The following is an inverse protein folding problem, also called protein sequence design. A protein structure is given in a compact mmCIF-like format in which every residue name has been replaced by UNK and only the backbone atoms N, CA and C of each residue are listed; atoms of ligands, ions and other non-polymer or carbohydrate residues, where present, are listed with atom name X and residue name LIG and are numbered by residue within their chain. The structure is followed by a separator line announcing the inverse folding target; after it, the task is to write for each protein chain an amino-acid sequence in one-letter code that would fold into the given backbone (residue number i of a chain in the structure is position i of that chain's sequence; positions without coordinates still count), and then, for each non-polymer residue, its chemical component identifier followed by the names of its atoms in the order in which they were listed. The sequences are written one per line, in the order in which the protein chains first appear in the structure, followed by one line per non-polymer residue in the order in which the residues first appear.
data_IF_209198707478
#
_entry.id   IF_209198707478
#
_cell.length_a   1.000
_cell.length_b   1.000
_cell.length_c   1.000
_cell.angle_alpha   90.00
_cell.angle_beta   90.00
_cell.angle_gamma   90.00
#
_symmetry.space_group_name_H-M   'P 1'
#
loop_
_entity.id
_entity.type
_entity.pdbx_description
1 polymer ?
#
# COMPACT_ATOMS: atom_id res chain seq x y z
N UNK A 1 13.49 -11.10 0.29
CA UNK A 1 12.60 -11.23 1.27
C UNK A 1 13.24 -12.35 2.73
N UNK A 2 12.54 -11.68 4.24
CA UNK A 2 12.93 -12.21 5.32
C UNK A 2 11.51 -13.03 5.08
N UNK A 3 11.58 -14.19 6.38
CA UNK A 3 10.33 -14.86 6.91
C UNK A 3 10.26 -16.21 7.32
N UNK A 4 9.28 -16.89 8.02
CA UNK A 4 8.79 -18.13 8.22
C UNK A 4 8.06 -18.84 7.51
N UNK A 5 8.69 -19.72 6.61
CA UNK A 5 7.90 -20.59 5.68
C UNK A 5 6.91 -21.91 6.55
N UNK A 6 7.37 -21.79 7.76
CA UNK A 6 6.42 -22.93 8.40
C UNK A 6 5.51 -22.25 9.43
N UNK A 7 5.79 -21.33 9.75
CA UNK A 7 4.75 -20.64 10.84
C UNK A 7 3.57 -20.09 10.05
N UNK A 8 4.38 -19.28 8.85
CA UNK A 8 2.66 -18.73 8.43
C UNK A 8 2.23 -19.62 7.84
N UNK A 9 0.45 -19.21 8.11
CA UNK A 9 -0.61 -20.36 7.74
C UNK A 9 -1.18 -20.04 6.53
N UNK A 10 -1.55 -19.08 6.36
CA UNK A 10 -1.78 -18.40 4.71
C UNK A 10 -0.77 -18.45 3.83
N UNK A 11 0.20 -18.42 3.79
CA UNK A 11 1.41 -18.55 2.42
C UNK A 11 1.07 -19.61 1.80
N UNK A 12 1.43 -18.83 -0.05
CA UNK A 12 1.08 -19.39 -0.91
C UNK A 12 1.72 -20.21 -1.08
N UNK A 13 1.75 -22.06 -1.80
CA UNK A 13 2.49 -22.62 -2.21
C UNK A 13 4.10 -22.51 -2.99
N UNK A 14 5.16 -22.59 -2.47
CA UNK A 14 6.70 -22.59 -3.13
C UNK A 14 7.72 -22.53 -2.14
N UNK A 15 8.82 -22.23 -3.01
CA UNK A 15 10.39 -22.22 -2.37
C UNK A 15 9.93 -21.54 -1.01
N UNK A 16 10.90 -21.49 0.28
CA UNK A 16 11.14 -21.55 1.59
C UNK A 16 11.79 -19.81 1.28
N UNK A 17 11.38 -18.85 2.31
CA UNK A 17 12.24 -17.51 2.30
C UNK A 17 13.74 -17.82 2.29
N UNK A 18 14.07 -17.31 1.55
CA UNK A 18 15.62 -17.02 1.19
C UNK A 18 16.67 -16.53 2.54
N UNK A 19 15.74 -15.90 3.58
CA UNK A 19 16.76 -15.60 4.83
C UNK A 19 15.56 -15.71 5.83
N UNK A 20 16.01 -15.93 7.17
CA UNK A 20 15.73 -15.95 8.37
C UNK A 20 14.29 -14.92 8.61
N UNK A 21 13.36 -14.84 9.61
CA UNK A 21 12.55 -13.97 9.86
C UNK A 21 13.17 -12.84 10.55
N UNK A 22 12.27 -11.53 10.99
CA UNK A 22 12.79 -10.26 11.08
C UNK A 22 12.66 -10.35 12.56
N UNK A 23 13.96 -9.41 13.39
CA UNK A 23 13.85 -9.39 14.76
C UNK A 23 12.95 -9.51 15.71
N UNK A 24 12.65 -10.40 16.57
CA UNK A 24 11.47 -10.51 17.52
C UNK A 24 11.93 -9.48 18.42
N UNK A 25 12.03 -8.26 18.90
CA UNK A 25 12.26 -7.97 19.95
C UNK A 25 11.47 -8.33 21.53
N UNK A 26 11.46 -7.12 22.62
CA UNK A 26 10.22 -7.43 23.83
C UNK A 26 9.01 -7.07 23.02
N UNK A 27 9.25 -6.35 22.05
CA UNK A 27 7.78 -5.30 21.73
C UNK A 27 7.05 -6.71 20.90
N UNK A 28 7.11 -7.30 20.12
CA UNK A 28 6.92 -8.79 19.58
C UNK A 28 6.22 -9.30 20.60
N UNK A 29 7.18 -10.24 21.25
CA UNK A 29 7.38 -11.12 22.53
C UNK A 29 5.80 -10.45 23.57
N UNK A 30 6.18 -9.70 23.85
CA UNK A 30 4.84 -9.23 24.77
C UNK A 30 3.35 -8.96 24.59
N UNK A 31 3.61 -8.66 23.24
CA UNK A 31 2.41 -8.68 22.19
C UNK A 31 1.80 -9.76 22.32
N UNK A 32 3.08 -11.04 21.73
CA UNK A 32 2.20 -12.24 21.05
C UNK A 32 1.53 -13.15 22.55
N UNK A 33 1.79 -12.50 23.87
CA UNK A 33 1.37 -13.20 24.85
C UNK A 33 0.25 -12.95 25.18
N UNK A 34 -0.51 -11.66 24.76
CA UNK A 34 -1.61 -10.92 24.53
C UNK A 34 -2.78 -12.45 23.68
N UNK A 35 -2.07 -12.17 22.40
CA UNK A 35 -2.33 -13.41 21.22
C UNK A 35 -2.89 -14.78 21.72
N UNK A 36 -1.63 -15.39 22.48
CA UNK A 36 -1.73 -16.44 22.79
C UNK A 36 -2.79 -16.86 24.35
N UNK A 37 -2.90 -15.65 24.84
CA UNK A 37 -4.07 -16.04 26.04
C UNK A 37 -5.24 -15.79 25.49
N UNK A 38 -5.56 -15.32 24.76
CA UNK A 38 -6.74 -15.41 23.73
C UNK A 38 -7.23 -16.54 22.96
N UNK A 39 -5.69 -17.46 22.58
CA UNK A 39 -6.24 -18.95 21.95
C UNK A 39 -5.84 -18.38 20.42
N UNK A 40 -5.10 -17.09 20.24
CA UNK A 40 -4.77 -16.34 19.08
C UNK A 40 -3.46 -17.06 18.48
N UNK A 41 -3.31 -17.32 17.75
CA UNK A 41 -1.97 -17.63 16.45
C UNK A 41 -1.03 -16.57 16.11
N UNK A 42 0.54 -16.42 16.58
CA UNK A 42 1.19 -15.46 15.85
C UNK A 42 2.49 -16.37 15.13
N UNK A 43 2.87 -15.68 13.86
CA UNK A 43 3.65 -16.24 12.95
C UNK A 43 5.01 -14.63 12.99
N UNK A 44 6.12 -15.26 12.61
CA UNK A 44 6.94 -13.69 12.51
C UNK A 44 6.46 -13.39 10.52
N UNK A 45 6.13 -11.88 10.69
CA UNK A 45 6.05 -11.29 9.60
C UNK A 45 6.89 -11.28 7.91
N UNK A 46 6.44 -11.73 7.25
CA UNK A 46 7.56 -11.90 6.02
C UNK A 46 7.60 -10.29 5.60
N UNK A 47 9.24 -9.87 5.19
CA UNK A 47 9.62 -8.75 4.83
C UNK A 47 10.39 -8.09 3.89
N UNK A 48 10.41 -7.58 3.29
CA UNK A 48 11.36 -6.94 2.29
C UNK A 48 12.44 -6.49 2.80
N UNK A 49 12.93 -7.32 3.98
CA UNK A 49 14.24 -6.31 4.72
C UNK A 49 15.07 -7.57 4.57
N UNK A 50 16.49 -7.25 4.51
CA UNK A 50 17.49 -8.11 4.09
C UNK A 50 18.02 -8.36 6.25
N UNK A 51 17.68 -9.42 6.75
CA UNK A 51 17.76 -10.34 7.94
C UNK A 51 19.51 -10.40 7.84
N UNK A 52 20.18 -11.05 6.91
CA UNK A 52 21.81 -11.39 6.60
C UNK A 52 22.06 -10.60 5.49
N UNK A 53 23.46 -10.80 4.97
CA UNK A 53 24.05 -10.12 3.77
C UNK A 53 23.27 -10.75 2.21
N UNK A 54 22.84 -10.22 1.32
CA UNK A 54 22.32 -10.61 0.37
C UNK A 54 22.03 -9.71 -1.10
N UNK A 55 23.10 -10.28 -2.01
CA UNK A 55 23.32 -9.98 -3.30
C UNK A 55 23.92 -8.48 -3.24
N UNK A 56 25.14 -8.86 -2.56
CA UNK A 56 25.82 -7.25 -2.33
C UNK A 56 25.36 -6.40 -1.56
N UNK A 57 23.93 -6.55 -0.59
CA UNK A 57 23.61 -5.36 0.15
C UNK A 57 23.79 -6.18 1.58
N UNK A 58 24.00 -5.16 2.89
CA UNK A 58 23.94 -5.20 3.87
C UNK A 58 22.89 -5.55 4.79
N UNK A 59 22.89 -6.54 5.74
CA UNK A 59 21.99 -6.73 6.81
C UNK A 59 21.08 -5.59 7.57
N UNK A 60 19.83 -5.49 8.13
CA UNK A 60 19.28 -4.63 8.93
C UNK A 60 20.21 -4.66 9.76
N UNK A 61 20.06 -3.37 10.31
CA UNK A 61 21.02 -3.08 11.74
C UNK A 61 19.53 -2.66 12.66
N UNK A 62 18.24 -2.80 12.25
CA UNK A 62 17.22 -3.12 13.25
C UNK A 62 17.09 -1.52 13.58
N UNK A 63 17.08 -0.03 13.61
CA UNK A 63 17.69 0.91 13.20
C UNK A 63 15.75 1.65 13.02
N UNK A 64 14.82 0.50 12.09
CA UNK A 64 13.86 0.97 11.96
C UNK A 64 13.53 2.32 11.55
N UNK A 65 14.25 2.98 11.06
CA UNK A 65 13.85 4.16 10.47
C UNK A 65 13.42 3.82 8.65
N UNK A 66 12.77 2.52 8.20
CA UNK A 66 11.87 2.02 7.08
C UNK A 66 11.01 2.71 6.32
N UNK A 67 10.11 3.88 7.38
CA UNK A 67 9.73 4.71 6.33
C UNK A 67 9.90 6.24 6.29
N UNK A 68 10.94 6.63 6.75
CA UNK A 68 12.05 7.79 6.53
C UNK A 68 13.17 7.37 5.39
N UNK A 69 13.38 6.30 4.88
CA UNK A 69 14.51 5.72 4.17
C UNK A 69 15.60 5.22 4.88
N UNK A 70 15.78 3.63 4.46
CA UNK A 70 16.48 3.10 4.72
C UNK A 70 18.18 3.32 4.61
N UNK A 71 19.18 3.64 5.63
CA UNK A 71 19.97 4.48 5.76
C UNK A 71 21.41 3.48 4.85
N UNK A 72 20.89 2.13 5.55
CA UNK A 72 21.86 0.78 4.66
C UNK A 72 21.39 0.22 3.83
N UNK A 73 20.41 0.59 3.09
CA UNK A 73 19.79 -0.31 1.58
C UNK A 73 19.69 -1.58 2.45
N UNK A 74 19.26 -1.90 3.69
CA UNK A 74 18.86 -3.08 4.04
C UNK A 74 17.17 -3.52 3.46
N UNK A 75 16.63 -2.18 3.93
CA UNK A 75 15.23 -2.61 3.16
C UNK A 75 15.16 -2.62 1.35
N UNK A 76 14.47 -3.21 0.63
CA UNK A 76 14.09 -3.26 -0.64
C UNK A 76 13.07 -2.22 -0.74
N UNK A 77 13.68 -1.62 -1.70
CA UNK A 77 12.56 -0.19 -2.48
C UNK A 77 13.35 0.14 -3.66
N UNK A 78 12.73 0.47 -4.61
CA UNK A 78 13.16 1.38 -5.85
C UNK A 78 14.63 1.56 -5.95
N UNK A 79 14.56 2.54 -5.38
CA UNK A 79 16.03 3.51 -5.16
C UNK A 79 17.28 2.52 -5.14
N UNK A 80 17.13 1.58 -3.98
CA UNK A 80 18.28 0.62 -3.69
C UNK A 80 18.34 -0.21 -4.90
N UNK A 81 16.95 -1.20 -5.23
CA UNK A 81 17.32 -2.30 -6.33
C UNK A 81 16.99 -2.22 -7.49
N UNK A 82 15.88 -1.26 -7.80
CA UNK A 82 15.23 -1.59 -9.09
C UNK A 82 15.64 -0.70 -10.23
N UNK A 83 16.11 0.59 -9.28
CA UNK A 83 16.38 1.63 -10.55
C UNK A 83 17.99 1.66 -10.98
N UNK A 84 18.58 1.19 -10.46
CA UNK A 84 19.98 1.10 -10.59
C UNK A 84 20.30 -0.21 -11.73
N UNK A 85 19.71 -1.21 -11.12
CA UNK A 85 19.32 -2.36 -12.55
C UNK A 85 18.67 -2.09 -14.01
N UNK A 86 17.94 -1.13 -13.41
CA UNK A 86 16.98 -0.71 -14.97
C UNK A 86 18.00 0.30 -15.49
N UNK A 87 18.84 1.30 -14.85
CA UNK A 87 19.84 1.89 -15.17
C UNK A 87 20.94 1.55 -16.36
N UNK A 88 21.75 0.52 -15.63
CA UNK A 88 22.61 -0.23 -16.01
C UNK A 88 21.75 -1.47 -17.33
N UNK A 89 20.56 -2.16 -17.56
CA UNK A 89 19.65 -2.26 -18.52
C UNK A 89 20.10 -0.92 -19.58
N UNK A 90 19.79 0.43 -19.44
CA UNK A 90 19.83 1.01 -20.66
C UNK A 90 18.47 1.95 -20.66
N UNK A 91 17.99 1.77 -19.18
CA UNK A 91 16.93 2.98 -18.67
C UNK A 91 17.44 4.35 -18.63
N UNK A 92 16.32 5.47 -19.07
CA UNK A 92 17.08 6.70 -19.06
C UNK A 92 15.35 7.24 -17.92
N UNK A 93 16.38 8.12 -17.15
CA UNK A 93 15.70 8.56 -15.47
C UNK A 93 15.33 10.29 -16.02
N UNK A 94 13.99 10.73 -16.46
CA UNK A 94 13.83 11.95 -16.12
C UNK A 94 13.09 12.16 -15.06
N UNK A 95 13.47 12.90 -14.34
CA UNK A 95 13.12 13.76 -13.18
C UNK A 95 12.67 14.86 -13.63
N UNK A 96 11.56 15.21 -12.49
CA UNK A 96 10.40 16.50 -12.69
C UNK A 96 10.01 16.83 -13.61
N UNK A 97 9.37 15.60 -14.59
CA UNK A 97 8.39 15.64 -15.94
C UNK A 97 7.39 15.59 -15.00
N UNK A 98 6.40 16.60 -15.10
CA UNK A 98 4.97 16.25 -14.62
C UNK A 98 4.14 16.33 -16.34
N UNK A 99 3.40 14.71 -15.70
CA UNK A 99 2.62 13.96 -17.23
C UNK A 99 1.47 14.87 -16.79
N UNK A 100 0.99 15.05 -17.95
CA UNK A 100 -0.55 16.04 -18.14
C UNK A 100 -1.67 15.05 -19.08
N UNK A 101 -1.14 14.44 -19.75
CA UNK A 101 -1.57 14.01 -21.06
C UNK A 101 -0.73 12.43 -21.61
N UNK A 102 -1.92 11.54 -21.69
CA UNK A 102 -2.01 10.48 -22.08
C UNK A 102 -1.86 10.51 -24.12
N UNK A 103 -0.91 10.62 -25.35
CA UNK A 103 -1.81 11.19 -26.26
C UNK A 103 -2.07 9.84 -27.41
N UNK A 104 -2.51 10.06 -28.21
CA UNK A 104 -3.55 8.92 -29.27
C UNK A 104 -2.64 9.44 -31.03
N UNK A 105 -2.99 8.57 -31.72
CA UNK A 105 -3.06 8.84 -33.32
C UNK A 105 -4.42 9.50 -33.28
N UNK A 106 -4.51 9.92 -34.42
CA UNK A 106 -6.12 10.50 -34.98
C UNK A 106 -7.38 9.35 -34.71
N UNK A 107 -7.17 8.58 -34.83
CA UNK A 107 -8.08 7.72 -34.90
C UNK A 107 -8.89 7.71 -33.29
N UNK A 108 -7.82 7.85 -31.82
CA UNK A 108 -8.08 7.28 -30.65
C UNK A 108 -7.49 5.71 -30.58
N UNK A 109 -7.02 4.88 -31.39
CA UNK A 109 -6.93 3.72 -31.34
C UNK A 109 -5.33 3.09 -30.94
N UNK A 110 -4.71 3.71 -30.72
CA UNK A 110 -2.96 3.62 -30.11
C UNK A 110 -2.38 5.06 -29.27
N UNK A 111 -1.67 4.66 -28.49
CA UNK A 111 -1.11 5.49 -27.95
C UNK A 111 -0.09 6.43 -28.93
N UNK A 112 0.76 7.44 -28.73
CA UNK A 112 1.68 8.32 -29.63
C UNK A 112 2.79 8.30 -28.85
N UNK A 113 2.65 8.75 -27.24
CA UNK A 113 3.66 9.82 -26.53
C UNK A 113 2.71 9.49 -25.40
N UNK A 114 3.29 10.97 -24.49
CA UNK A 114 2.64 11.68 -23.27
C UNK A 114 3.43 13.18 -23.52
N UNK A 115 2.49 14.16 -23.27
CA UNK A 115 2.54 15.11 -22.41
C UNK A 115 3.11 15.29 -20.92
N UNK A 116 4.43 16.45 -21.35
CA UNK A 116 3.92 16.38 -19.21
C UNK A 116 4.85 17.62 -19.61
N UNK A 117 5.03 18.68 -18.14
CA UNK A 117 5.49 20.10 -17.79
C UNK A 117 6.90 20.10 -17.35
N UNK A 118 7.88 21.03 -17.64
CA UNK A 118 8.97 21.01 -17.23
C UNK A 118 8.67 21.54 -15.77
N UNK A 119 9.87 22.13 -14.93
CA UNK A 119 9.94 22.99 -13.57
C UNK A 119 9.41 24.47 -14.09
N UNK A 120 10.33 24.47 -15.39
CA UNK A 120 9.59 26.36 -15.43
C UNK A 120 8.16 26.77 -16.40
N UNK A 121 7.59 25.17 -16.13
CA UNK A 121 6.37 25.28 -17.16
C UNK A 121 6.57 24.96 -18.74
N UNK A 122 7.75 24.32 -19.52
CA UNK A 122 7.73 24.03 -20.69
C UNK A 122 6.75 22.99 -21.26
N UNK A 123 5.88 22.86 -21.97
CA UNK A 123 5.22 21.77 -22.55
C UNK A 123 6.09 21.08 -23.26
N UNK A 124 6.25 19.61 -22.79
CA UNK A 124 7.08 18.56 -24.31
C UNK A 124 6.25 18.05 -24.44
N UNK A 125 6.46 17.21 -25.41
CA UNK A 125 5.95 15.44 -26.23
C UNK A 125 7.07 15.07 -25.99
N UNK A 126 6.76 13.58 -25.38
CA UNK A 126 7.64 12.22 -25.37
C UNK A 126 7.32 11.12 -26.50
N UNK A 127 7.14 11.20 -27.57
CA UNK A 127 6.66 10.18 -28.66
C UNK A 127 7.39 8.82 -28.14
N UNK A 128 6.63 7.78 -27.60
CA UNK A 128 6.46 6.14 -27.19
C UNK A 128 5.75 5.56 -28.17
N UNK A 129 5.93 4.23 -28.60
CA UNK A 129 5.19 3.21 -29.04
C UNK A 129 4.23 2.31 -28.35
N UNK A 130 5.15 2.30 -26.96
CA UNK A 130 4.00 1.95 -25.89
C UNK A 130 4.13 2.72 -24.61
N UNK A 131 2.80 2.85 -23.97
CA UNK A 131 3.28 3.60 -22.69
C UNK A 131 2.56 2.33 -21.56
N UNK A 132 3.49 2.69 -20.45
CA UNK A 132 3.16 2.22 -19.15
C UNK A 132 2.82 3.21 -18.08
N UNK A 133 1.49 3.99 -17.38
CA UNK A 133 1.03 4.84 -16.84
C UNK A 133 1.03 4.25 -15.38
N UNK A 134 2.59 4.75 -14.66
CA UNK A 134 2.82 3.87 -13.10
C UNK A 134 2.67 4.88 -12.21
N UNK A 135 1.85 6.22 -12.32
CA UNK A 135 1.62 7.39 -11.56
C UNK A 135 0.97 6.93 -10.32
N UNK A 136 0.56 5.82 -9.65
CA UNK A 136 0.24 5.62 -8.67
C UNK A 136 -1.58 5.72 -8.82
N UNK A 137 -2.66 5.07 -7.54
CA UNK A 137 -3.38 5.22 -7.95
C UNK A 137 -4.49 6.68 -8.56
N UNK A 138 -3.77 7.37 -7.47
CA UNK A 138 -4.82 8.86 -8.15
C UNK A 138 -4.36 9.63 -9.34
N UNK A 139 -2.76 9.44 -9.62
CA UNK A 139 -2.62 10.41 -10.42
C UNK A 139 -3.14 9.54 -11.78
N UNK A 140 -2.94 8.23 -11.83
CA UNK A 140 -3.00 6.86 -13.38
C UNK A 140 -4.75 7.79 -13.39
N UNK A 141 -5.24 8.00 -12.89
CA UNK A 141 -6.85 8.03 -13.16
C UNK A 141 -7.12 9.81 -13.16
N UNK A 142 -6.43 10.49 -12.83
CA UNK A 142 -6.47 12.11 -12.59
C UNK A 142 -5.79 12.22 -14.51
N UNK A 143 -4.58 11.55 -14.59
CA UNK A 143 -4.23 12.04 -15.95
C UNK A 143 -5.00 10.85 -17.01
N UNK A 144 -5.87 9.97 -16.63
CA UNK A 144 -6.51 9.23 -17.69
C UNK A 144 -7.30 10.28 -18.13
N UNK A 145 -8.34 10.65 -17.29
CA UNK A 145 -9.34 11.98 -17.11
C UNK A 145 -8.53 13.11 -17.96
N UNK A 146 -7.19 13.55 -17.68
CA UNK A 146 -7.25 14.51 -18.38
C UNK A 146 -6.75 14.60 -19.62
N UNK A 147 -6.76 13.34 -20.28
CA UNK A 147 -5.89 12.67 -21.42
C UNK A 147 -7.30 12.98 -22.42
N UNK A 148 -8.47 13.76 -22.52
CA UNK A 148 -9.49 13.15 -23.10
C UNK A 148 -9.42 13.96 -24.16
N UNK A 149 -9.95 13.99 -25.15
CA UNK A 149 -9.89 14.16 -26.83
C UNK A 149 -11.40 13.80 -27.55
N UNK A 150 -11.50 14.65 -28.66
CA UNK A 150 -12.49 14.07 -29.54
C UNK A 150 -13.05 12.40 -29.39
N UNK A 151 -12.01 11.59 -29.33
CA UNK A 151 -12.39 10.44 -29.49
C UNK A 151 -12.35 9.61 -28.25
N UNK A 152 -12.14 10.11 -27.58
CA UNK A 152 -11.92 9.91 -25.73
C UNK A 152 -12.92 11.05 -25.22
N UNK A 153 -14.23 11.62 -25.40
CA UNK A 153 -14.69 12.14 -24.81
C UNK A 153 -14.83 12.86 -23.09
N UNK A 154 -15.03 11.12 -22.68
CA UNK A 154 -15.22 10.73 -21.20
C UNK A 154 -13.66 10.78 -20.49
N UNK A 155 -12.52 10.68 -21.67
CA UNK A 155 -10.87 9.90 -20.59
C UNK A 155 -10.63 9.37 -21.68
N UNK A 156 -9.35 8.80 -21.51
CA UNK A 156 -8.54 7.67 -22.30
C UNK A 156 -9.17 6.68 -21.75
N UNK A 157 -8.98 5.23 -22.42
CA UNK A 157 -9.41 4.30 -21.98
C UNK A 157 -10.43 4.48 -20.43
N UNK A 158 -11.32 4.98 -21.12
CA UNK A 158 -12.65 5.24 -19.65
C UNK A 158 -13.69 5.07 -20.86
N UNK A 159 -13.99 4.07 -21.86
CA UNK A 159 -15.23 3.44 -22.59
C UNK A 159 -15.91 2.91 -21.53
N UNK A 160 -15.87 2.63 -20.33
CA UNK A 160 -16.85 1.95 -19.69
C UNK A 160 -17.08 2.65 -18.24
N UNK A 161 -16.54 4.09 -18.58
CA UNK A 161 -17.06 4.60 -17.06
C UNK A 161 -16.55 4.20 -16.08
N UNK A 162 -15.29 3.09 -16.17
CA UNK A 162 -14.42 2.53 -14.74
C UNK A 162 -13.35 3.37 -14.35
N UNK A 163 -12.88 4.16 -15.04
CA UNK A 163 -11.28 5.66 -14.86
C UNK A 163 -12.24 6.25 -13.51
N UNK A 164 -11.36 6.24 -12.66
CA UNK A 164 -11.31 6.66 -11.04
C UNK A 164 -11.93 5.87 -10.41
N UNK A 165 -13.24 5.06 -10.82
CA UNK A 165 -14.18 4.16 -9.79
C UNK A 165 -13.97 2.99 -8.73
N UNK A 166 -14.61 2.42 -7.46
CA UNK A 166 -14.16 1.14 -7.08
C UNK A 166 -12.81 1.43 -6.41
N UNK A 167 -12.19 2.91 -5.91
CA UNK A 167 -11.14 3.18 -5.31
C UNK A 167 -11.52 2.83 -3.42
N UNK A 168 -10.53 1.86 -3.24
CA UNK A 168 -10.46 1.63 -1.82
C UNK A 168 -9.75 1.66 -1.28
N UNK A 169 -9.07 1.94 0.52
CA UNK A 169 -8.56 2.03 0.95
C UNK A 169 -8.65 1.46 2.42
N UNK A 170 -7.80 0.36 2.84
CA UNK A 170 -7.46 -0.61 4.03
C UNK A 170 -8.39 0.73 5.21
N UNK A 171 -9.50 0.20 5.99
CA UNK A 171 -9.70 0.79 7.57
C UNK A 171 -8.42 0.19 8.32
N UNK A 172 -7.75 1.00 8.88
CA UNK A 172 -6.41 0.74 9.54
C UNK A 172 -6.74 0.83 11.23
N UNK A 173 -6.25 0.10 11.79
CA UNK A 173 -6.74 -0.38 13.20
C UNK A 173 -5.12 -0.09 14.16
N UNK A 174 -5.26 1.32 14.45
CA UNK A 174 -4.06 1.46 15.13
C UNK A 174 -4.20 1.46 16.71
N UNK A 175 -3.63 0.10 17.28
CA UNK A 175 -3.87 -0.08 19.04
C UNK A 175 -2.60 0.45 19.67
N UNK A 176 -2.78 1.02 20.76
CA UNK A 176 -1.32 1.15 21.66
C UNK A 176 -1.95 0.78 23.20
N UNK A 177 -0.94 0.82 23.94
CA UNK A 177 -0.82 0.85 24.99
C UNK A 177 0.39 0.76 25.75
N UNK A 178 0.03 0.85 27.48
CA UNK A 178 0.97 1.72 28.17
C UNK A 178 1.75 0.45 28.74
N UNK A 179 2.90 -0.23 29.17
CA UNK A 179 3.34 -1.35 30.07
C UNK A 179 4.32 -1.40 30.87
N UNK A 180 4.60 -1.92 32.09
CA UNK A 180 5.33 -1.96 33.01
C UNK A 180 6.56 -2.03 32.86
N UNK A 181 7.17 -3.01 31.72
CA UNK A 181 7.97 -3.55 31.35
C UNK A 181 8.40 -2.65 30.06
N UNK A 182 10.01 -2.86 30.58
CA UNK A 182 10.76 -2.14 28.34
C UNK A 182 10.29 -2.93 27.45
N UNK A 183 9.59 -2.12 26.67
CA UNK A 183 9.00 -3.02 25.57
C UNK A 183 10.20 -2.72 24.44
N UNK A 184 11.01 -2.22 24.30
CA UNK A 184 12.33 -2.11 23.38
C UNK A 184 11.40 -1.69 21.88
N UNK A 185 10.42 -1.19 22.02
CA UNK A 185 9.47 -0.51 20.81
C UNK A 185 10.51 0.50 19.68
N UNK A 186 11.82 0.84 20.22
CA UNK A 186 12.57 1.69 19.12
C UNK A 186 13.18 0.62 18.35
N UNK A 187 13.69 -0.62 18.49
CA UNK A 187 13.72 -1.58 17.80
C UNK A 187 13.04 -2.57 16.80
N UNK A 188 13.69 -2.84 15.66
CA UNK A 188 12.89 -4.20 14.22
C UNK A 188 12.40 -2.64 13.56
N UNK A 189 11.63 -3.59 12.76
CA UNK A 189 11.26 -3.12 11.69
C UNK A 189 9.51 -1.61 11.61
N UNK A 190 9.26 -1.08 10.59
CA UNK A 190 8.26 -0.31 10.80
C UNK A 190 6.69 -1.25 10.74
N UNK A 191 6.96 -2.11 9.83
CA UNK A 191 5.86 -2.94 9.39
C UNK A 191 5.91 -3.84 10.02
N UNK A 192 5.88 -4.04 11.16
CA UNK A 192 5.94 -4.92 12.25
C UNK A 192 6.81 -6.18 12.60
N UNK A 193 6.51 -6.68 13.57
CA UNK A 193 7.84 -8.19 13.56
C UNK A 193 6.94 -9.56 13.71
N UNK A 194 5.72 -9.59 14.39
CA UNK A 194 4.50 -10.58 13.38
C UNK A 194 3.81 -10.39 13.31
N UNK A 195 2.84 -11.29 12.92
CA UNK A 195 1.53 -11.51 12.17
C UNK A 195 0.30 -12.35 12.87
N UNK A 196 -0.62 -11.63 12.95
CA UNK A 196 -1.72 -12.20 13.09
C UNK A 196 -3.00 -12.72 12.34
N UNK A 197 -3.35 -14.13 11.81
CA UNK A 197 -4.19 -14.13 10.77
C UNK A 197 -5.23 -15.10 11.03
N UNK A 198 -5.80 -15.18 12.13
CA UNK A 198 -6.83 -16.38 11.78
C UNK A 198 -8.32 -15.89 11.66
N UNK A 199 -7.90 -14.48 11.76
CA UNK A 199 -9.74 -14.37 11.28
C UNK A 199 -9.46 -13.63 9.62
N UNK A 200 -8.34 -14.57 8.47
CA UNK A 200 -7.83 -13.86 7.56
C UNK A 200 -9.23 -14.46 6.21
N UNK A 201 -9.58 -15.68 6.34
CA UNK A 201 -10.48 -15.08 5.23
C UNK A 201 -11.70 -15.07 5.23
N UNK A 202 -12.03 -14.79 3.73
CA UNK A 202 -13.04 -14.15 3.26
C UNK A 202 -14.26 -15.01 4.02
N UNK A 203 -14.86 -15.18 5.35
CA UNK A 203 -16.11 -15.57 5.60
C UNK A 203 -16.44 -15.16 6.62
N UNK A 204 -17.89 -14.84 6.54
CA UNK A 204 -18.86 -14.10 7.67
C UNK A 204 -18.76 -14.59 8.57
N UNK A 205 -18.03 -14.35 9.78
CA UNK A 205 -19.28 -14.36 11.29
C UNK A 205 -18.03 -13.61 12.17
N UNK A 206 -18.76 -13.27 13.43
CA UNK A 206 -19.85 -13.66 14.59
C UNK A 206 -20.95 -12.33 14.33
N UNK A 207 -20.81 -11.06 13.27
CA UNK A 207 -21.43 -9.65 13.49
C UNK A 207 -22.14 -9.45 11.66
N UNK A 208 -22.19 -10.30 11.14
CA UNK A 208 -22.54 -10.35 9.77
C UNK A 208 -21.54 -9.31 9.30
N UNK A 209 -20.59 -9.53 9.29
CA UNK A 209 -19.28 -8.10 8.26
C UNK A 209 -18.35 -9.19 7.21
N UNK A 210 -18.84 -8.80 6.04
CA UNK A 210 -18.17 -9.65 4.97
C UNK A 210 -16.69 -8.86 4.58
N UNK A 211 -15.70 -9.69 4.76
CA UNK A 211 -14.31 -9.45 4.26
C UNK A 211 -13.03 -10.20 5.40
N UNK A 212 -12.25 -9.61 4.66
CA UNK A 212 -10.83 -10.67 5.64
C UNK A 212 -9.88 -9.19 6.83
N UNK A 213 -9.46 -9.60 7.67
CA UNK A 213 -8.54 -9.17 8.44
C UNK A 213 -7.11 -9.59 8.65
N UNK A 214 -6.29 -8.60 9.30
CA UNK A 214 -4.97 -9.59 9.47
C UNK A 214 -4.48 -8.53 10.85
N UNK A 215 -3.88 -8.96 11.65
CA UNK A 215 -2.55 -7.75 12.80
C UNK A 215 -1.27 -7.73 12.34
N UNK A 216 -0.38 -6.82 12.40
CA UNK A 216 0.70 -6.96 11.98
C UNK A 216 1.22 -6.15 14.05
N UNK A 217 2.54 -6.97 14.23
CA UNK A 217 2.51 -6.59 15.70
C UNK A 217 4.04 -6.28 16.03
N UNK A 218 3.53 -5.63 16.75
CA UNK A 218 5.32 -5.04 17.45
C UNK A 218 5.89 -4.12 15.97
N UNK A 219 4.77 -3.03 15.81
CA UNK A 219 5.64 -2.12 15.01
C UNK A 219 6.78 -1.22 15.42
N UNK A 220 7.52 -1.25 15.21
CA UNK A 220 9.10 -0.39 15.66
C UNK A 220 8.31 1.05 16.15
N UNK A 221 8.55 1.77 17.26
CA UNK A 221 7.99 3.41 17.36
C UNK A 221 9.11 4.38 17.60
N UNK A 222 9.83 5.01 17.17
CA UNK A 222 10.71 6.27 17.43
C UNK A 222 10.10 7.51 18.08
N UNK A 223 10.64 8.28 19.02
CA UNK A 223 10.26 9.67 19.87
C UNK A 223 9.26 10.66 18.88
N UNK A 224 9.66 10.32 17.49
CA UNK A 224 8.65 11.06 16.31
C UNK A 224 7.85 10.69 16.00
N UNK A 225 7.60 9.39 16.37
CA UNK A 225 6.25 9.04 15.60
C UNK A 225 4.96 9.17 16.55
N UNK A 226 5.55 8.79 18.51
CA UNK A 226 4.83 9.58 19.48
C UNK A 226 4.34 11.11 19.59
N UNK A 227 4.86 11.58 18.50
CA UNK A 227 4.05 13.35 18.30
C UNK A 227 2.44 12.46 18.01
N UNK A 228 2.91 11.68 16.67
CA UNK A 228 0.97 11.39 16.15
C UNK A 228 0.60 10.29 16.46
N UNK A 229 0.99 9.56 17.74
CA UNK A 229 0.31 8.73 18.60
C UNK A 229 0.16 9.64 20.06
N UNK A 230 0.33 10.77 20.32
CA UNK A 230 -0.59 11.75 21.40
C UNK A 230 -1.57 12.45 20.90
N UNK A 231 -1.46 12.23 19.40
CA UNK A 231 -2.37 12.83 18.84
C UNK A 231 -4.20 11.87 19.07
N UNK A 232 -4.30 10.40 19.58
CA UNK A 232 -4.56 9.94 19.62
C UNK A 232 -5.44 9.63 21.09
N UNK A 233 -4.95 10.35 21.54
CA UNK A 233 -4.91 10.76 23.33
C UNK A 233 -5.48 12.48 23.56
N UNK A 234 -6.57 12.82 23.03
CA UNK A 234 -6.85 14.38 23.29
C UNK A 234 -7.15 14.54 24.36
N UNK A 235 -7.25 13.55 25.80
CA UNK A 235 -7.35 14.05 27.39
C UNK A 235 -6.28 13.96 28.07
N UNK A 236 -4.61 14.02 27.39
CA UNK A 236 -3.98 14.12 27.85
C UNK A 236 -3.43 15.27 27.49
N UNK A 237 -2.99 16.16 28.31
CA UNK A 237 -2.11 17.77 28.11
C UNK A 237 -0.70 18.21 29.20
N UNK A 238 0.21 19.09 29.00
CA UNK A 238 1.11 19.40 29.81
C UNK A 238 1.80 18.42 30.85
N UNK A 239 1.97 18.27 32.02
CA UNK A 239 2.59 17.29 32.53
C UNK A 239 2.03 15.43 32.35
N UNK A 240 1.08 15.77 31.86
CA UNK A 240 0.71 14.00 31.60
C UNK A 240 1.12 13.68 30.14
N UNK A 241 1.14 14.84 29.42
CA UNK A 241 1.38 14.84 28.11
C UNK A 241 3.11 14.51 28.35
N UNK A 242 3.61 15.05 29.14
CA UNK A 242 5.42 15.07 29.00
C UNK A 242 5.94 13.62 29.76
N UNK A 243 4.68 13.46 30.75
CA UNK A 243 5.08 11.97 31.13
C UNK A 243 4.73 10.71 30.09
N UNK A 244 3.83 10.89 29.41
CA UNK A 244 3.21 9.92 28.41
C UNK A 244 4.64 10.08 27.21
N UNK A 245 5.07 11.05 27.26
CA UNK A 245 6.19 10.83 26.07
C UNK A 245 7.22 10.28 26.21
N UNK A 246 8.01 10.89 27.72
CA UNK A 246 9.08 10.11 27.95
C UNK A 246 8.83 8.49 28.42
N UNK A 247 7.56 7.87 28.91
CA UNK A 247 7.80 6.55 29.55
C UNK A 247 6.99 5.87 27.99
N UNK A 248 6.71 6.39 26.60
CA UNK A 248 5.84 5.92 25.50
C UNK A 248 7.29 5.58 24.87
N UNK A 249 8.51 6.29 24.96
CA UNK A 249 9.42 5.93 24.43
C UNK A 249 10.67 4.87 24.71
N UNK A 250 10.14 3.77 25.33
CA UNK A 250 10.03 2.82 25.80
C UNK A 250 9.48 1.53 26.28
N UNK A 251 7.60 2.20 26.97
CA UNK A 251 7.34 1.69 27.31
C UNK A 251 5.58 1.16 26.66
N UNK A 252 5.88 1.68 25.55
CA UNK A 252 4.28 1.47 24.37
C UNK A 252 4.86 0.58 23.92
N UNK A 253 3.46 -0.41 23.70
CA UNK A 253 3.11 -1.55 22.75
C UNK A 253 2.41 -0.61 21.25
N UNK A 254 2.49 -1.40 20.18
CA UNK A 254 2.10 -0.85 19.20
C UNK A 254 1.52 -2.22 18.15
N UNK A 255 0.05 -2.51 17.35
CA UNK A 255 0.41 -2.89 16.55
C UNK A 255 -1.33 -2.53 15.72
N UNK A 256 -0.82 -2.92 14.42
CA UNK A 256 -1.99 -2.25 13.27
C UNK A 256 -3.05 -3.60 12.94
N UNK A 257 -4.37 -3.64 13.09
CA UNK A 257 -5.24 -3.87 12.33
C UNK A 257 -5.26 -3.83 10.59
N UNK A 258 -5.09 -4.35 9.70
CA UNK A 258 -5.73 -4.48 8.25
C UNK A 258 -6.50 -4.93 8.21
N UNK A 259 -8.17 -4.35 7.89
CA UNK A 259 -9.24 -4.20 7.56
C UNK A 259 -9.35 -4.62 5.78
N UNK A 260 -10.33 -5.38 5.45
CA UNK A 260 -10.61 -5.38 4.28
C UNK A 260 -11.53 -3.88 3.75
N UNK A 261 -11.50 -3.61 2.65
CA UNK A 261 -12.84 -2.76 2.27
C UNK A 261 -13.32 -2.99 0.76
N UNK A 262 -14.21 -2.60 0.41
CA UNK A 262 -15.16 -3.44 -0.45
C UNK A 262 -14.89 -2.42 -2.07
N UNK A 263 -14.78 -2.95 -3.22
CA UNK A 263 -14.95 -2.15 -4.03
C UNK A 263 -16.49 -1.55 -4.50
N UNK A 264 -16.38 -0.07 -3.67
CA UNK A 264 -17.78 0.77 -4.34
C UNK A 264 -17.34 1.74 -5.21
N UNK A 265 -18.68 1.32 -6.38
CA UNK A 265 -18.87 2.04 -7.59
C UNK A 265 -18.92 3.49 -7.38
N UNK A 266 -19.28 3.98 -6.40
CA UNK A 266 -19.77 5.34 -6.12
C UNK A 266 -18.10 6.21 -5.52
N UNK A 267 -17.27 5.30 -5.05
CA UNK A 267 -15.81 5.97 -4.60
C UNK A 267 -15.31 5.97 -5.71
N UNK A 268 -15.06 7.29 -6.05
CA UNK A 268 -14.56 7.62 -7.55
C UNK A 268 -13.11 8.59 -7.15
N UNK A 269 -12.10 8.86 -8.27
CA UNK A 269 -11.35 10.09 -8.58
C UNK A 269 -12.04 10.51 -9.65
N UNK A 270 -12.31 11.89 -9.35
CA UNK A 270 -12.92 12.49 -10.61
C UNK A 270 -11.96 13.81 -10.70
N UNK A 271 -12.31 14.82 -11.76
CA UNK A 271 -11.78 16.00 -12.05
C UNK A 271 -12.46 17.14 -11.12
N UNK A 272 -11.82 17.82 -10.37
CA UNK A 272 -12.14 19.19 -9.60
C UNK A 272 -11.95 20.63 -10.68
N UNK A 273 -13.07 21.38 -9.75
CA UNK A 273 -13.24 22.85 -10.77
C UNK A 273 -11.72 23.41 -10.72
N UNK A 274 -11.21 23.06 -9.91
CA UNK A 274 -9.63 23.84 -8.85
C UNK A 274 -8.80 23.32 -9.70
N UNK A 275 -7.36 23.69 -10.62
CA UNK A 275 -6.37 23.36 -11.34
C UNK A 275 -4.90 23.39 -10.67
N UNK A 276 -4.42 22.63 -10.99
CA UNK A 276 -3.08 23.02 -10.80
C UNK A 276 -1.92 24.08 -11.55
N UNK A 277 -0.82 24.47 -11.36
CA UNK A 277 -0.01 25.49 -11.57
C UNK A 277 0.14 25.05 -13.21
N UNK A 278 -0.23 24.30 -13.61
CA UNK A 278 -0.21 23.72 -15.07
C UNK A 278 -1.47 24.37 -15.59
N UNK A 279 -2.45 24.82 -15.00
CA UNK A 279 -3.87 24.67 -15.76
C UNK A 279 -4.94 23.86 -15.44
N UNK A 280 -3.91 22.30 -15.19
CA UNK A 280 -4.54 20.51 -15.05
C UNK A 280 -5.61 20.77 -14.14
N UNK A 281 -7.14 20.38 -14.21
CA UNK A 281 -8.08 20.36 -13.00
C UNK A 281 -7.46 18.67 -12.08
N UNK A 282 -7.23 19.43 -10.72
CA UNK A 282 -6.71 18.54 -9.72
C UNK A 282 -7.74 17.33 -9.43
N UNK A 283 -7.02 16.42 -8.84
CA UNK A 283 -8.17 15.17 -8.37
C UNK A 283 -8.87 15.13 -7.18
N UNK A 284 -10.04 14.88 -7.84
CA UNK A 284 -11.12 14.97 -6.71
C UNK A 284 -11.41 13.58 -6.06
N UNK A 285 -11.40 13.56 -4.90
CA UNK A 285 -11.80 12.01 -4.20
C UNK A 285 -12.88 12.06 -3.64
N UNK A 286 -13.62 11.28 -3.91
CA UNK A 286 -15.08 10.40 -3.33
C UNK A 286 -14.82 9.66 -2.53
N UNK A 287 -14.74 9.42 -1.42
CA UNK A 287 -14.57 8.30 -0.80
C UNK A 287 -15.24 8.30 0.46
N UNK A 288 -15.64 7.03 0.70
CA UNK A 288 -16.32 6.56 1.90
C UNK A 288 -15.73 4.70 2.12
N UNK A 289 -15.73 4.35 3.19
CA UNK A 289 -15.20 3.08 3.78
C UNK A 289 -17.00 2.13 3.52
N UNK A 290 -16.99 1.06 2.78
CA UNK A 290 -17.70 0.20 3.06
C UNK A 290 -18.19 0.44 4.00
N UNK A 291 -19.54 -0.53 4.73
CA UNK A 291 -20.52 -1.12 6.00
C UNK A 291 -19.70 -2.12 6.23
N UNK A 292 -19.55 -2.95 5.55
CA UNK A 292 -18.65 -4.21 6.22
C UNK A 292 -17.14 -3.98 6.47
N UNK A 293 -16.61 -3.03 5.66
CA UNK A 293 -15.10 -2.49 6.45
C UNK A 293 -15.18 -1.39 7.74
N UNK A 294 -16.43 -1.08 7.67
CA UNK A 294 -16.10 -0.19 9.07
C UNK A 294 -16.81 -1.17 10.25
N UNK A 295 -18.03 -2.26 9.59
CA UNK A 295 -18.09 -3.13 11.01
C UNK A 295 -16.43 -3.98 11.46
N UNK A 296 -15.99 -4.66 9.55
CA UNK A 296 -14.43 -4.95 10.39
C UNK A 296 -13.48 -4.00 10.97
N UNK A 297 -13.65 -2.61 10.58
CA UNK A 297 -13.03 -2.09 11.43
C UNK A 297 -13.02 -1.74 13.54
N UNK A 298 -14.29 -1.79 13.38
CA UNK A 298 -15.28 -1.67 14.61
C UNK A 298 -14.65 -3.31 15.59
N UNK A 299 -15.12 -4.47 15.15
CA UNK A 299 -14.67 -5.47 15.79
C UNK A 299 -13.31 -5.73 16.03
N UNK A 300 -12.55 -5.26 14.71
CA UNK A 300 -10.99 -4.96 14.79
C UNK A 300 -10.18 -4.32 16.52
N UNK A 301 -10.98 -2.99 16.16
CA UNK A 301 -10.62 -2.23 17.42
C UNK A 301 -10.98 -2.51 18.75
N UNK A 302 -12.13 -3.50 18.98
CA UNK A 302 -12.60 -3.69 20.45
C UNK A 302 -11.21 -5.14 20.55
N UNK A 303 -11.50 -5.54 19.63
CA UNK A 303 -10.44 -7.00 19.96
C UNK A 303 -8.80 -6.64 19.94
N UNK A 304 -8.57 -5.78 19.30
CA UNK A 304 -7.11 -5.19 19.93
C UNK A 304 -6.58 -4.88 21.13
N UNK A 305 -7.58 -4.01 21.73
CA UNK A 305 -7.82 -3.51 22.88
C UNK A 305 -7.64 -4.50 24.17
N UNK A 306 -8.24 -5.60 23.48
CA UNK A 306 -8.74 -7.00 24.77
C UNK A 306 -7.20 -7.56 24.64
N UNK A 307 -6.78 -8.25 23.04
CA UNK A 307 -5.25 -7.88 23.27
C UNK A 307 -4.11 -7.39 23.80
N UNK A 308 -4.67 -6.14 23.94
CA UNK A 308 -2.87 -5.64 24.54
C UNK A 308 -3.84 -5.37 26.40
N UNK A 309 -4.66 -5.47 26.88
CA UNK A 309 -5.12 -6.13 28.30
C UNK A 309 -4.87 -7.49 28.45
N UNK A 310 -4.89 -8.63 27.66
CA UNK A 310 -4.48 -10.10 27.71
C UNK A 310 -2.70 -9.60 27.85
N UNK A 311 -2.04 -9.30 27.02
CA UNK A 311 -0.35 -9.17 27.13
C UNK A 311 -0.10 -7.97 28.41
N UNK A 312 -1.02 -7.72 29.14
CA UNK A 312 -0.75 -7.08 30.40
C UNK A 312 -0.10 -5.39 30.70
N UNK A 313 -1.00 -4.67 29.64
CA UNK A 313 -0.85 -3.42 29.82
C UNK A 313 -1.83 -2.87 30.71
N UNK A 314 -1.12 -1.38 31.01
CA UNK A 314 -1.49 -0.59 31.93
C UNK A 314 -2.79 0.11 31.87
N UNK A 315 -2.85 0.60 29.96
CA UNK A 315 -3.40 1.40 29.87
C UNK A 315 -3.79 0.65 27.96
N UNK A 316 -4.75 1.09 27.05
CA UNK A 316 -4.77 0.22 26.03
C UNK A 316 -5.76 0.96 25.46
N UNK A 317 -5.93 1.46 24.13
CA UNK A 317 -6.27 2.12 23.29
C UNK A 317 -5.86 2.15 21.98
N UNK A 318 -7.04 2.44 21.22
CA UNK A 318 -6.70 2.64 19.96
C UNK A 318 -7.18 4.32 19.09
N UNK A 319 -7.15 4.38 18.19
CA UNK A 319 -6.92 5.47 17.30
C UNK A 319 -8.61 5.87 16.77
N UNK A 320 -8.96 6.52 16.47
CA UNK A 320 -9.79 6.84 15.33
C UNK A 320 -9.38 6.21 13.93
N UNK A 321 -10.30 5.56 13.01
CA UNK A 321 -10.71 5.14 12.01
C UNK A 321 -9.54 5.67 11.00
N UNK A 322 -8.17 4.98 10.56
CA UNK A 322 -7.11 5.85 9.27
C UNK A 322 -7.45 5.27 7.97
N UNK A 323 -7.52 5.70 6.92
CA UNK A 323 -6.87 5.03 5.66
C UNK A 323 -5.32 4.81 5.48
N UNK A 324 -5.22 3.03 5.10
CA UNK A 324 -4.07 2.93 4.29
C UNK A 324 -4.14 2.07 3.21
N UNK A 325 -3.27 2.17 2.34
CA UNK A 325 -3.08 1.54 0.90
C UNK A 325 -4.26 2.08 -0.18
N UNK A 326 -3.98 3.03 -0.72
CA UNK A 326 -4.64 3.46 -1.82
C UNK A 326 -5.07 2.45 -3.28
N UNK A 327 -6.17 1.89 -3.27
CA UNK A 327 -6.34 0.83 -4.59
C UNK A 327 -7.66 1.03 -5.80
N UNK A 328 -7.52 0.36 -6.44
CA UNK A 328 -8.72 0.94 -7.26
C UNK A 328 -8.30 1.93 -8.01
N UNK A 329 -9.41 2.28 -8.88
CA UNK A 329 -9.47 3.19 -9.51
C UNK A 329 -9.08 3.17 -11.34
N UNK A 330 -8.60 1.94 -11.86
CA UNK A 330 -8.24 1.55 -12.92
C UNK A 330 -8.61 -0.13 -13.24
N UNK A 331 -9.21 -1.07 -12.50
CA UNK A 331 -9.24 -2.08 -11.90
C UNK A 331 -9.97 -3.23 -13.26
N UNK A 332 -8.62 -4.16 -12.82
CA UNK A 332 -8.84 -5.12 -14.02
C UNK A 332 -9.86 -6.25 -13.95
N UNK A 333 -10.15 -6.92 -14.64
CA UNK A 333 -10.86 -7.57 -15.27
C UNK A 333 -11.15 -8.42 -16.75
N UNK A 334 -12.03 -9.75 -16.69
CA UNK A 334 -12.08 -9.82 -17.89
C UNK A 334 -13.11 -9.42 -19.07
N UNK A 335 -13.99 -8.58 -18.62
CA UNK A 335 -14.76 -7.92 -19.39
C UNK A 335 -14.85 -6.83 -19.56
N UNK A 336 -14.38 -6.26 -20.57
CA UNK A 336 -14.39 -4.75 -20.77
C UNK A 336 -15.36 -3.69 -20.57
N UNK A 337 -16.64 -4.12 -20.43
CA UNK A 337 -17.47 -3.21 -19.90
C UNK A 337 -17.37 -2.93 -18.55
N UNK A 338 -16.88 -3.62 -17.69
CA UNK A 338 -16.81 -3.91 -15.60
C UNK A 338 -15.46 -3.91 -15.45
N UNK A 339 -14.49 -3.78 -16.52
CA UNK A 339 -13.31 -3.40 -16.13
C UNK A 339 -12.52 -2.10 -16.74
N UNK A 340 -11.22 -1.77 -16.43
CA UNK A 340 -10.47 -0.45 -17.52
C UNK A 340 -9.29 -1.65 -18.22
N UNK A 341 -9.10 -2.54 -17.24
CA UNK A 341 -7.82 -3.31 -17.82
C UNK A 341 -8.11 -4.86 -17.78
N UNK A 342 -7.17 -5.49 -18.69
CA UNK A 342 -7.20 -7.09 -18.74
C UNK A 342 -6.51 -7.65 -17.63
N UNK A 343 -6.36 -8.54 -17.51
CA UNK A 343 -5.36 -9.35 -16.16
C UNK A 343 -3.94 -9.28 -16.49
N UNK A 344 -3.42 -8.71 -17.70
CA UNK A 344 -1.78 -8.25 -17.88
C UNK A 344 -1.99 -6.48 -17.53
N UNK A 345 -2.82 -6.24 -16.84
CA UNK A 345 -2.85 -4.93 -16.79
C UNK A 345 -2.97 -3.82 -17.99
N UNK A 346 -3.22 -4.24 -19.17
CA UNK A 346 -3.43 -3.60 -20.60
C UNK A 346 -4.83 -3.28 -20.32
N UNK A 347 -4.91 -1.85 -21.00
CA UNK A 347 -6.09 -1.77 -21.25
C UNK A 347 -6.47 -2.27 -22.41
N UNK A 348 -8.55 -2.25 -22.01
CA UNK A 348 -9.29 -2.85 -23.56
C UNK A 348 -9.59 -2.21 -24.73
N UNK A 349 -8.99 -0.79 -24.38
CA UNK A 349 -9.39 1.05 -25.29
C UNK A 349 -8.27 0.70 -26.65
N UNK A 350 -7.00 0.58 -25.91
CA UNK A 350 -5.71 0.96 -26.28
C UNK A 350 -5.20 -0.30 -26.29
N UNK A 351 -4.29 -1.09 -27.44
CA UNK A 351 -3.41 -2.03 -27.13
C UNK A 351 -2.23 -2.14 -27.05
N UNK A 352 -1.43 -0.64 -27.18
CA UNK A 352 -0.20 -0.47 -26.20
C UNK A 352 0.29 0.77 -25.13
N UNK A 353 -0.90 0.55 -24.36
CA UNK A 353 -1.33 1.60 -23.10
C UNK A 353 -1.50 0.25 -22.16
N UNK A 354 -0.86 0.27 -21.02
CA UNK A 354 -0.82 -0.84 -20.13
C UNK A 354 -0.89 0.39 -18.38
N UNK A 355 -1.26 -0.10 -17.47
CA UNK A 355 -1.56 0.41 -16.10
C UNK A 355 -0.87 -0.54 -14.72
N UNK A 356 0.32 0.64 -14.06
CA UNK A 356 0.77 0.23 -13.22
C UNK A 356 0.91 0.56 -12.22
N UNK A 357 0.70 -0.74 -10.82
CA UNK A 357 0.54 -0.15 -10.04
C UNK A 357 -1.09 -0.40 -9.06
N UNK A 358 -1.14 -0.03 -7.92
CA UNK A 358 -2.22 -0.46 -7.30
C UNK A 358 -3.72 -0.37 -7.71
N UNK A 359 -3.67 0.58 -8.76
CA UNK A 359 -5.05 0.75 -9.31
C UNK A 359 -5.94 -0.03 -10.07
N UNK A 360 -4.95 -1.26 -10.42
CA UNK A 360 -5.64 -2.22 -11.08
C UNK A 360 -6.15 -3.44 -10.28
N UNK A 361 -6.13 -2.92 -9.01
CA UNK A 361 -6.50 -4.28 -8.10
C UNK A 361 -8.10 -3.99 -7.94
N UNK A 362 -9.09 -5.05 -7.88
CA UNK A 362 -10.18 -5.56 -8.20
C UNK A 362 -10.63 -5.41 -6.48
N UNK A 363 -10.11 -6.15 -5.39
CA UNK A 363 -10.18 -5.96 -4.54
C UNK A 363 -9.24 -5.29 -3.97
N UNK A 364 -9.23 -5.38 -2.35
CA UNK A 364 -7.67 -4.49 -1.42
C UNK A 364 -7.46 -6.17 -0.66
N UNK A 365 -8.12 -6.75 -0.28
CA UNK A 365 -7.97 -8.11 0.52
C UNK A 365 -7.53 -7.67 1.92
N UNK A 366 -6.47 -7.86 2.78
CA UNK A 366 -6.58 -7.38 4.11
C UNK A 366 -4.86 -7.62 4.31
N UNK A 367 -4.21 -7.41 3.16
CA UNK A 367 -2.37 -7.40 3.48
C UNK A 367 -1.84 -6.09 2.99
N UNK A 368 -0.73 -5.65 3.33
CA UNK A 368 -0.29 -5.00 2.61
C UNK A 368 0.01 -5.32 1.15
N UNK A 369 -0.09 -4.15 0.43
CA UNK A 369 -0.75 -4.39 -0.94
C UNK A 369 0.61 -4.67 -2.04
N UNK A 370 2.02 -4.23 -2.04
CA UNK A 370 3.01 -3.70 -2.32
C UNK A 370 3.64 -5.40 -2.88
N UNK A 371 3.63 -6.57 -2.16
CA UNK A 371 4.04 -7.75 -2.65
C UNK A 371 3.14 -8.10 -3.83
N UNK A 372 1.93 -7.79 -3.95
CA UNK A 372 0.76 -8.34 -4.92
C UNK A 372 1.22 -7.18 -6.18
N UNK A 373 1.50 -5.70 -5.70
CA UNK A 373 1.79 -4.92 -6.81
C UNK A 373 3.14 -5.56 -7.94
N UNK A 374 4.15 -5.84 -7.12
CA UNK A 374 5.60 -6.27 -7.70
C UNK A 374 4.87 -7.49 -8.54
N UNK A 375 3.76 -8.50 -7.80
CA UNK A 375 3.97 -9.96 -8.75
C UNK A 375 3.30 -9.60 -9.69
N UNK A 376 1.86 -8.69 -9.88
CA UNK A 376 1.31 -7.72 -11.02
C UNK A 376 2.35 -6.94 -12.01
N UNK A 377 3.22 -6.32 -11.62
CA UNK A 377 4.08 -5.57 -12.31
C UNK A 377 5.20 -6.38 -12.94
N UNK A 378 5.86 -7.57 -12.18
CA UNK A 378 6.49 -8.40 -13.67
C UNK A 378 6.14 -9.15 -14.14
N UNK A 379 4.43 -9.81 -14.04
CA UNK A 379 3.27 -10.30 -14.90
C UNK A 379 3.13 -9.79 -16.37
N UNK A 380 3.29 -8.15 -15.79
CA UNK A 380 2.85 -7.13 -17.14
C UNK A 380 4.17 -7.44 -17.69
N UNK A 381 5.32 -6.55 -16.96
CA UNK A 381 6.36 -6.98 -17.76
C UNK A 381 6.71 -7.80 -18.17
N UNK A 382 6.83 -9.27 -18.42
CA UNK A 382 7.03 -10.31 -18.65
C UNK A 382 5.99 -10.60 -20.21
N UNK A 383 4.83 -10.14 -19.59
CA UNK A 383 3.62 -10.23 -21.17
C UNK A 383 4.03 -9.14 -22.41
N UNK A 384 4.74 -8.06 -21.93
CA UNK A 384 4.84 -6.82 -22.60
C UNK A 384 6.32 -7.26 -23.43
N UNK A 385 7.42 -8.03 -22.80
CA UNK A 385 8.30 -8.28 -23.37
C UNK A 385 8.31 -9.63 -24.53
N UNK A 386 7.53 -10.64 -24.08
CA UNK A 386 7.26 -11.59 -24.82
C UNK A 386 6.29 -11.14 -26.13
N UNK A 387 5.57 -9.80 -25.92
CA UNK A 387 4.66 -9.66 -27.54
C UNK A 387 5.33 -8.04 -27.74
N UNK A 388 6.20 -8.18 -27.45
CA UNK A 388 6.87 -6.14 -27.76
C UNK A 388 6.30 -5.91 -29.40
N UNK A 389 6.39 -7.15 -30.38
CA UNK A 389 6.17 -6.94 -32.03
C UNK A 389 4.75 -6.44 -32.11
N UNK A 390 3.91 -6.58 -31.43
CA UNK A 390 2.26 -5.98 -31.50
C UNK A 390 2.36 -4.63 -30.79
N UNK A 391 3.44 -4.62 -29.79
CA UNK A 391 2.95 -3.01 -29.64
C UNK A 391 4.10 -1.93 -29.99
N UNK A 392 5.09 -2.21 -30.54
CA UNK A 392 6.07 -1.31 -31.14
C UNK A 392 6.45 -1.50 -32.94
N UNK A 393 4.83 -0.99 -33.27
CA UNK A 393 4.93 -0.73 -34.80
C UNK A 393 5.14 0.69 -34.81
#
# INVERSE_FOLDING_TARGET
MSGDAKQEIWRPAGDPYPMPPVLVSNHGKVLARGFEKLGMHTAPIPMAVLTEPYNGRPACIWDGWCDAGCPTGALANPLVVYLPRAQQAGARVQGNAAISRVLTDKNGKQVTGVEYYTPEGERVVQPAGAVVLCAFTVENSRILLNSASEQHSAGLANSSDLVGRYLMCHPAVNVFGMFAEEMQNYLGVTGGQLLCQDVFTKTGNPNDAFGSRQWEIGLMVKPNDLLGIAMSRPDIFGQDLHQFMHDGARHLGSMVGVCEDLPLAENRIGLARDRDRFGLPLAKVTYRASDDGRKLWQNAAKEGVEIFQAAGAKEAWHAPMAGQHIMGGTIMGTDRTKSVTNAQAQTHDLPNLFIGGPSVFPTSSSINSTFTLHAVALKSARFMADNWGDFAA
#
